data_IF_235385686195
#
_entry.id   IF_235385686195
#
_cell.length_a   1.000
_cell.length_b   1.000
_cell.length_c   1.000
_cell.angle_alpha   90.00
_cell.angle_beta   90.00
_cell.angle_gamma   90.00
#
_symmetry.space_group_name_H-M   'P 1'
#
loop_
_entity.id
_entity.type
_entity.pdbx_description
1 polymer ?
#
# COMPACT_ATOMS: atom_id res chain seq x y z
N UNK A 1 -5.34 -8.12 -11.51
CA UNK A 1 -5.66 -7.26 -12.63
C UNK A 1 -6.91 -7.35 -13.12
N UNK A 2 -7.64 -6.16 -13.92
CA UNK A 2 -8.97 -6.19 -14.27
C UNK A 2 -8.92 -6.52 -16.16
N UNK A 3 -9.77 -7.92 -16.21
CA UNK A 3 -9.99 -8.27 -17.13
C UNK A 3 -9.79 -7.02 -19.08
N UNK A 4 -10.33 -6.03 -18.11
CA UNK A 4 -10.71 -4.76 -19.46
C UNK A 4 -9.56 -4.17 -19.65
N UNK A 5 -8.56 -3.85 -18.44
CA UNK A 5 -7.46 -3.01 -18.88
C UNK A 5 -6.29 -3.59 -19.68
N UNK A 6 -6.32 -5.68 -19.44
CA UNK A 6 -5.24 -6.28 -19.93
C UNK A 6 -5.55 -6.11 -21.88
N UNK A 7 -6.99 -5.81 -21.82
CA UNK A 7 -7.43 -5.99 -23.44
C UNK A 7 -7.42 -4.84 -23.96
N UNK A 8 -6.73 -3.77 -23.31
CA UNK A 8 -6.30 -2.62 -23.63
C UNK A 8 -5.21 -2.48 -23.80
N UNK A 9 -4.13 -3.28 -23.16
CA UNK A 9 -2.67 -3.24 -23.75
C UNK A 9 -2.42 -4.25 -24.79
N UNK A 10 -3.07 -5.30 -25.01
CA UNK A 10 -3.11 -6.48 -26.28
C UNK A 10 -3.59 -5.32 -27.52
N UNK A 11 -4.09 -4.00 -27.61
CA UNK A 11 -4.44 -3.71 -28.68
C UNK A 11 -2.86 -3.44 -29.67
N UNK A 12 -3.38 -3.14 -30.80
CA UNK A 12 -1.85 -3.30 -32.18
C UNK A 12 -1.63 -1.80 -31.75
N UNK A 13 -0.62 -1.72 -32.12
CA UNK A 13 0.46 0.05 -32.14
C UNK A 13 0.47 0.51 -32.91
N UNK A 14 0.08 1.77 -31.92
CA UNK A 14 -0.33 2.83 -32.81
C UNK A 14 -1.89 3.10 -32.58
N UNK A 15 -2.88 1.58 -32.35
CA UNK A 15 -4.27 2.33 -31.99
C UNK A 15 -4.46 3.23 -30.80
N UNK A 16 -5.97 3.71 -30.74
CA UNK A 16 -6.03 4.95 -29.72
C UNK A 16 -6.11 4.13 -28.14
N UNK A 17 -6.62 2.82 -27.97
CA UNK A 17 -6.73 1.86 -27.04
C UNK A 17 -5.18 1.73 -26.39
N UNK A 18 -4.23 1.60 -27.04
CA UNK A 18 -3.03 0.79 -26.72
C UNK A 18 -1.99 2.75 -26.56
N UNK A 19 -2.55 3.49 -26.60
CA UNK A 19 -1.80 5.13 -26.90
C UNK A 19 -2.73 5.09 -25.00
N UNK A 20 -3.60 4.89 -24.99
CA UNK A 20 -4.90 5.04 -24.03
C UNK A 20 -4.01 4.18 -22.53
N UNK A 21 -3.72 2.84 -23.16
CA UNK A 21 -3.13 1.78 -22.12
C UNK A 21 -1.59 2.26 -21.61
N UNK A 22 -0.68 2.83 -22.42
CA UNK A 22 0.70 3.61 -22.34
C UNK A 22 0.68 4.89 -21.50
N UNK A 23 -0.25 5.82 -21.74
CA UNK A 23 -0.73 7.08 -21.37
C UNK A 23 -1.42 6.58 -19.88
N UNK A 24 -1.98 5.49 -19.52
CA UNK A 24 -2.54 5.22 -18.23
C UNK A 24 -0.84 4.75 -17.30
N UNK A 25 -0.16 3.73 -18.29
CA UNK A 25 1.08 3.44 -17.25
C UNK A 25 1.59 4.09 -17.21
N UNK A 26 1.94 5.36 -17.62
CA UNK A 26 2.88 6.71 -17.67
C UNK A 26 2.44 7.38 -16.50
N UNK A 27 1.25 7.34 -16.12
CA UNK A 27 0.59 8.41 -15.60
C UNK A 27 0.11 7.10 -13.49
N UNK A 28 0.48 6.19 -13.61
CA UNK A 28 0.61 4.69 -12.70
C UNK A 28 1.81 4.73 -12.23
N UNK A 29 2.98 5.00 -13.32
CA UNK A 29 4.48 4.90 -13.31
C UNK A 29 5.02 6.25 -12.19
N UNK A 30 3.87 7.01 -12.18
CA UNK A 30 3.94 8.50 -11.15
C UNK A 30 4.07 8.29 -9.71
N UNK A 31 3.04 7.64 -9.63
CA UNK A 31 2.49 7.43 -8.47
C UNK A 31 3.73 6.92 -7.38
N UNK A 32 3.98 7.99 -6.37
CA UNK A 32 4.86 7.11 -5.19
C UNK A 32 4.22 6.10 -4.58
N UNK A 33 5.39 4.62 -4.64
CA UNK A 33 5.57 3.08 -4.09
C UNK A 33 4.81 3.65 -2.66
N UNK A 34 4.84 4.19 -1.82
CA UNK A 34 4.33 4.61 -0.66
C UNK A 34 2.66 4.56 -0.56
N UNK A 35 2.05 4.94 -1.79
CA UNK A 35 0.57 5.17 -2.27
C UNK A 35 -0.09 3.64 -2.02
N UNK A 36 1.00 3.10 -3.15
CA UNK A 36 0.72 1.58 -3.50
C UNK A 36 0.49 0.85 -2.20
N UNK A 37 1.57 0.67 -1.16
CA UNK A 37 1.19 -0.10 -0.27
C UNK A 37 0.39 0.57 0.95
N UNK A 38 0.26 1.67 0.84
CA UNK A 38 -1.25 2.37 1.86
C UNK A 38 -2.28 1.62 1.19
N UNK A 39 -2.65 1.74 -0.02
CA UNK A 39 -3.83 1.23 -0.48
C UNK A 39 -3.82 -0.34 -0.09
N UNK A 40 -2.85 -1.49 -0.43
CA UNK A 40 -3.42 -2.49 -0.14
C UNK A 40 -3.57 -3.18 1.46
N UNK A 41 -3.51 -2.06 2.11
CA UNK A 41 -3.57 -2.46 3.94
C UNK A 41 -4.93 -1.85 3.73
N UNK A 42 -5.86 -2.62 3.87
CA UNK A 42 -7.71 -2.54 3.60
C UNK A 42 -7.20 -2.41 5.38
N UNK A 43 -8.42 -1.87 5.47
CA UNK A 43 -9.56 -1.28 7.06
C UNK A 43 -9.16 -2.38 7.62
N UNK A 44 -9.93 -3.62 6.84
CA UNK A 44 -10.43 -4.85 7.66
C UNK A 44 -9.27 -5.92 8.03
N UNK A 45 -8.02 -5.13 7.94
CA UNK A 45 -6.53 -5.54 8.32
C UNK A 45 -6.31 -6.02 9.50
N UNK A 46 -6.67 -7.28 10.12
CA UNK A 46 -6.75 -7.76 11.14
C UNK A 46 -5.26 -7.71 11.73
N UNK A 47 -4.31 -7.99 11.02
CA UNK A 47 -3.01 -8.65 11.20
C UNK A 47 -1.92 -8.58 9.87
N UNK A 48 -0.81 -7.78 10.97
CA UNK A 48 0.18 -7.13 10.02
C UNK A 48 1.57 -7.81 10.05
N UNK A 49 1.92 -8.75 9.00
CA UNK A 49 3.36 -9.71 8.77
C UNK A 49 4.28 -9.25 8.13
N UNK A 50 5.56 -8.26 8.64
CA UNK A 50 6.21 -7.70 8.55
C UNK A 50 7.76 -8.45 8.39
N UNK A 51 7.85 -9.10 7.50
CA UNK A 51 9.64 -9.59 7.05
C UNK A 51 10.71 -8.48 6.96
N UNK A 52 11.49 -9.02 7.81
CA UNK A 52 12.78 -7.98 8.26
C UNK A 52 14.10 -8.74 8.26
N UNK A 53 15.38 -8.51 7.92
CA UNK A 53 16.60 -8.73 7.85
C UNK A 53 16.97 -8.93 9.31
N UNK A 54 17.41 -10.21 10.05
CA UNK A 54 17.32 -10.20 11.37
C UNK A 54 18.72 -9.32 12.01
N UNK A 55 19.49 -9.27 11.06
CA UNK A 55 20.46 -8.10 11.18
C UNK A 55 19.67 -6.85 11.97
N UNK A 56 18.34 -6.20 11.68
CA UNK A 56 18.07 -4.91 11.41
C UNK A 56 16.91 -5.46 12.85
N UNK A 57 17.32 -4.00 13.97
CA UNK A 57 16.38 -4.16 14.70
C UNK A 57 15.31 -4.08 14.95
N UNK A 58 14.07 -4.76 15.10
CA UNK A 58 12.41 -4.74 14.80
C UNK A 58 11.93 -2.67 15.75
N UNK A 59 12.75 -2.39 16.22
CA UNK A 59 12.28 -1.30 17.04
C UNK A 59 12.56 -0.31 15.85
N UNK A 60 13.78 -0.02 14.97
CA UNK A 60 13.92 0.65 13.83
C UNK A 60 13.10 0.74 12.71
N UNK A 61 12.54 -0.50 12.55
CA UNK A 61 11.79 -0.59 11.71
C UNK A 61 10.23 -0.73 12.21
N UNK A 62 9.88 -0.43 12.86
CA UNK A 62 8.83 -0.09 13.81
C UNK A 62 8.41 1.40 13.60
N UNK A 63 9.99 2.22 13.93
CA UNK A 63 10.20 3.47 14.18
C UNK A 63 10.01 4.18 12.57
N UNK A 64 10.69 3.27 11.84
CA UNK A 64 10.21 4.06 10.08
C UNK A 64 9.02 3.53 9.69
N UNK A 65 8.38 2.57 9.98
CA UNK A 65 6.73 2.03 9.46
C UNK A 65 5.79 3.28 10.40
N UNK A 66 6.12 3.61 11.32
CA UNK A 66 5.33 5.18 12.09
C UNK A 66 5.55 6.13 11.40
N UNK A 67 7.09 6.77 10.88
CA UNK A 67 7.06 7.73 9.91
C UNK A 67 6.41 7.45 8.65
N UNK A 68 6.35 6.49 7.95
CA UNK A 68 5.94 6.36 6.84
C UNK A 68 4.37 6.47 6.86
N UNK A 69 3.70 5.64 7.71
CA UNK A 69 2.26 6.03 8.47
C UNK A 69 1.87 7.44 8.48
N UNK A 70 2.42 7.90 9.45
CA UNK A 70 2.01 9.60 9.99
C UNK A 70 2.23 10.40 8.77
N UNK A 71 3.80 9.90 7.80
CA UNK A 71 3.94 10.89 6.94
C UNK A 71 2.99 10.75 5.68
N UNK A 72 2.44 9.24 5.07
CA UNK A 72 1.19 8.86 4.53
C UNK A 72 0.23 9.68 4.85
N UNK A 73 -0.71 9.93 6.01
CA UNK A 73 -1.73 10.21 6.75
C UNK A 73 -1.61 12.11 5.96
N UNK A 74 -0.83 12.51 6.67
CA UNK A 74 -1.08 14.17 6.93
C UNK A 74 -0.95 14.51 5.30
N UNK A 75 0.00 13.50 4.03
CA UNK A 75 -0.03 14.08 2.56
C UNK A 75 -1.15 13.65 2.50
N UNK A 76 -1.32 12.53 2.24
CA UNK A 76 -3.20 12.28 1.40
C UNK A 76 -4.06 12.71 1.77
N UNK A 77 -4.23 13.75 3.17
CA UNK A 77 -5.12 13.96 3.93
C UNK A 77 -5.34 15.65 2.60
N UNK A 78 -4.23 16.29 2.75
CA UNK A 78 -4.39 17.40 2.07
C UNK A 78 -4.28 16.90 0.80
N UNK A 79 -3.92 16.21 0.10
CA UNK A 79 -3.78 16.02 -1.61
C UNK A 79 -5.93 15.23 -1.49
N UNK A 80 -6.01 15.01 -0.70
CA UNK A 80 -7.70 14.24 -0.72
C UNK A 80 -8.76 15.46 -1.00
N UNK A 81 -8.11 16.77 0.11
CA UNK A 81 -9.32 17.73 0.32
C UNK A 81 -8.84 18.66 -1.37
N UNK A 82 -7.76 18.93 -1.75
CA UNK A 82 -7.28 19.81 -2.71
C UNK A 82 -7.65 19.03 -4.14
N UNK A 83 -8.10 17.70 -4.10
CA UNK A 83 -8.78 16.69 -5.37
C UNK A 83 -9.98 17.60 -5.11
N UNK A 84 -10.82 17.10 -3.91
CA UNK A 84 -12.26 16.89 -3.89
C UNK A 84 -12.76 18.81 -4.08
N UNK A 85 -11.78 19.67 -3.81
CA UNK A 85 -11.91 21.33 -3.95
C UNK A 85 -11.97 21.04 -5.64
N UNK A 86 -10.93 20.43 -6.47
CA UNK A 86 -10.94 20.48 -8.04
C UNK A 86 -11.83 19.48 -8.87
N UNK A 87 -12.43 19.17 -7.93
CA UNK A 87 -14.03 17.95 -8.66
C UNK A 87 -14.77 18.84 -9.07
N UNK A 88 -15.50 20.16 -8.35
CA UNK A 88 -16.37 20.95 -9.07
C UNK A 88 -15.56 21.88 -10.27
N UNK A 89 -14.61 21.97 -10.43
CA UNK A 89 -13.86 22.83 -11.79
C UNK A 89 -13.78 22.22 -12.44
N UNK A 90 -13.94 20.78 -12.09
CA UNK A 90 -13.26 19.74 -13.47
C UNK A 90 -14.44 19.43 -14.03
N UNK A 91 -15.57 19.62 -12.98
CA UNK A 91 -16.88 19.17 -13.82
C UNK A 91 -17.66 19.83 -14.71
N UNK A 92 -17.46 21.27 -14.81
CA UNK A 92 -17.63 22.36 -15.65
C UNK A 92 -17.19 21.86 -17.19
N UNK A 93 -15.90 21.07 -17.04
CA UNK A 93 -15.33 20.71 -18.08
C UNK A 93 -15.99 19.52 -18.57
N UNK A 94 -16.85 18.66 -17.93
CA UNK A 94 -17.60 17.66 -18.01
C UNK A 94 -19.01 18.25 -19.48
N UNK A 95 -19.39 18.78 -19.42
CA UNK A 95 -20.39 19.16 -20.14
C UNK A 95 -19.97 19.80 -21.53
N UNK A 96 -18.30 19.89 -22.08
CA UNK A 96 -17.69 19.58 -23.44
C UNK A 96 -17.67 18.13 -24.10
N UNK A 97 -18.06 18.32 -25.33
CA UNK A 97 -18.08 16.46 -25.94
C UNK A 97 -16.99 16.16 -26.08
N UNK A 98 -15.93 16.71 -25.47
CA UNK A 98 -14.40 16.13 -25.43
C UNK A 98 -14.62 14.98 -24.42
N UNK A 99 -13.80 13.79 -24.41
CA UNK A 99 -13.12 12.73 -23.77
C UNK A 99 -12.63 13.51 -22.35
N UNK A 100 -13.81 13.03 -21.13
CA UNK A 100 -13.86 13.82 -19.92
C UNK A 100 -12.58 12.96 -19.15
N UNK A 101 -11.49 12.71 -19.65
CA UNK A 101 -10.29 12.40 -19.16
C UNK A 101 -9.81 13.04 -17.92
N UNK A 102 -9.81 14.80 -18.31
CA UNK A 102 -9.01 15.50 -17.14
C UNK A 102 -10.22 15.04 -15.43
N UNK A 103 -11.62 15.19 -15.46
CA UNK A 103 -12.48 14.95 -14.34
C UNK A 103 -12.74 13.07 -13.90
N UNK A 104 -12.54 12.44 -14.92
CA UNK A 104 -11.94 10.99 -14.70
C UNK A 104 -10.31 10.69 -14.01
N UNK A 105 -9.43 11.49 -14.49
CA UNK A 105 -8.43 11.51 -13.64
C UNK A 105 -8.43 11.87 -11.70
N UNK A 106 -9.04 12.83 -11.75
CA UNK A 106 -9.18 14.07 -10.54
C UNK A 106 -9.97 13.02 -9.66
N UNK A 107 -11.31 12.48 -10.28
CA UNK A 107 -11.65 11.27 -9.28
C UNK A 107 -10.87 10.25 -8.91
N UNK A 108 -10.31 9.46 -9.71
CA UNK A 108 -9.16 9.03 -9.61
C UNK A 108 -8.33 8.96 -8.37
N UNK A 109 -7.66 10.14 -8.59
CA UNK A 109 -6.55 10.93 -7.60
C UNK A 109 -7.54 10.85 -6.34
N UNK A 110 -8.42 11.63 -6.28
CA UNK A 110 -9.24 11.59 -4.93
C UNK A 110 -9.61 10.32 -4.68
N UNK A 111 -10.11 9.08 -5.54
CA UNK A 111 -10.50 8.14 -4.27
C UNK A 111 -9.42 7.57 -3.96
N UNK A 112 -8.46 7.37 -5.18
CA UNK A 112 -6.64 6.79 -4.60
C UNK A 112 -6.32 7.63 -3.43
N UNK A 113 -6.20 8.74 -3.15
CA UNK A 113 -6.08 9.44 -1.93
C UNK A 113 -6.86 8.93 -0.91
N UNK A 114 -8.06 8.96 -0.72
CA UNK A 114 -9.18 8.88 -0.03
C UNK A 114 -8.59 7.34 0.61
N UNK A 115 -8.23 5.95 -0.25
CA UNK A 115 -8.02 4.14 -0.10
C UNK A 115 -6.95 4.78 0.98
N UNK A 116 -5.90 5.50 0.72
CA UNK A 116 -4.03 5.20 0.79
C UNK A 116 -4.51 6.15 2.34
N UNK A 117 -5.39 6.99 2.56
CA UNK A 117 -5.38 7.70 3.79
C UNK A 117 -5.91 6.77 4.70
N UNK A 118 -7.05 5.94 4.69
CA UNK A 118 -7.76 4.67 5.43
C UNK A 118 -6.69 3.88 5.50
N UNK A 119 -5.42 3.16 4.65
CA UNK A 119 -4.83 2.32 4.89
C UNK A 119 -3.78 2.92 5.60
N UNK A 120 -3.27 4.46 5.92
CA UNK A 120 -2.24 4.90 6.73
C UNK A 120 -2.54 5.23 8.11
N UNK A 121 -4.48 5.48 8.17
CA UNK A 121 -4.84 5.39 9.31
C UNK A 121 -4.93 4.15 10.18
N UNK A 122 -5.02 2.87 9.37
CA UNK A 122 -5.18 2.03 9.57
C UNK A 122 -3.56 1.57 10.30
N UNK A 123 -2.77 1.68 9.57
CA UNK A 123 -1.37 1.09 9.84
C UNK A 123 -0.85 2.34 10.74
N UNK A 124 -1.15 3.47 11.14
CA UNK A 124 -0.86 4.53 12.28
C UNK A 124 -1.72 3.60 13.66
N UNK A 125 -2.83 3.31 13.99
CA UNK A 125 -3.46 2.76 14.72
C UNK A 125 -3.10 1.20 15.28
N UNK A 126 -2.53 0.26 13.80
CA UNK A 126 -1.71 -0.87 14.15
C UNK A 126 -0.16 -0.43 14.55
N UNK A 127 0.69 0.64 14.85
CA UNK A 127 2.32 0.60 14.87
C UNK A 127 1.92 1.85 15.95
N UNK A 128 0.69 2.07 16.57
CA UNK A 128 0.86 2.70 17.52
C UNK A 128 0.43 2.17 19.24
N UNK A 129 -0.65 1.34 18.96
CA UNK A 129 -1.70 0.95 19.96
C UNK A 129 -1.85 -0.05 19.82
N UNK A 130 -1.10 -1.34 20.09
CA UNK A 130 -2.02 -2.55 20.61
C UNK A 130 -1.33 -3.23 22.01
N UNK A 131 -2.64 -2.60 22.98
CA UNK A 131 -2.69 -3.53 24.11
C UNK A 131 -4.18 -3.05 24.18
N UNK A 132 -4.65 -1.98 24.23
CA UNK A 132 -6.19 -1.69 24.22
C UNK A 132 -7.41 -1.62 24.17
N UNK A 133 -7.17 -1.10 22.61
CA UNK A 133 -7.75 -0.49 22.12
C UNK A 133 -8.91 -1.34 20.76
N UNK A 134 -7.93 -2.36 20.50
CA UNK A 134 -7.95 -3.79 19.88
C UNK A 134 -8.99 -4.35 20.54
N UNK A 135 -8.68 -5.22 22.17
CA UNK A 135 -9.67 -5.93 22.45
C UNK A 135 -10.88 -5.76 22.74
N UNK A 136 -10.95 -4.15 22.88
CA UNK A 136 -12.61 -3.53 22.71
C UNK A 136 -13.26 -3.75 21.84
N UNK A 137 -12.99 -3.60 20.54
CA UNK A 137 -13.16 -3.80 19.06
C UNK A 137 -13.67 -5.42 18.89
N UNK A 138 -12.49 -6.10 19.37
CA UNK A 138 -12.79 -7.61 19.38
C UNK A 138 -13.80 -8.16 20.53
N UNK A 139 -14.04 -7.88 21.24
CA UNK A 139 -14.84 -7.84 22.17
C UNK A 139 -16.49 -7.44 21.56
N UNK A 140 -16.56 -6.36 21.14
CA UNK A 140 -17.87 -6.02 20.55
C UNK A 140 -18.38 -6.71 19.55
N UNK A 141 -17.60 -7.59 18.65
CA UNK A 141 -17.64 -8.01 17.55
C UNK A 141 -18.18 -9.49 17.67
N UNK A 142 -17.16 -10.13 19.03
CA UNK A 142 -17.84 -11.27 19.37
C UNK A 142 -18.62 -11.31 20.31
N UNK A 143 -19.08 -10.49 20.98
CA UNK A 143 -20.64 -10.55 21.35
C UNK A 143 -21.48 -10.26 20.99
N UNK A 144 -21.15 -9.67 19.28
CA UNK A 144 -22.59 -9.89 18.09
C UNK A 144 -22.40 -11.32 17.18
N UNK A 145 -21.51 -12.24 17.40
CA UNK A 145 -21.35 -13.97 17.29
C UNK A 145 -21.68 -14.04 18.16
N UNK A 146 -21.96 -14.41 19.78
CA UNK A 146 -21.76 -15.06 20.47
C UNK A 146 -22.87 -14.96 21.13
N UNK A 147 -23.98 -15.12 20.18
CA UNK A 147 -25.49 -15.55 20.27
C UNK A 147 -25.36 -17.15 19.63
N UNK A 148 -24.57 -17.61 19.06
CA UNK A 148 -24.33 -18.76 19.06
C UNK A 148 -22.98 -19.49 19.26
N UNK A 149 -23.07 -20.52 20.42
CA UNK A 149 -22.07 -21.91 20.88
C UNK A 149 -20.97 -21.23 21.28
N UNK A 150 -20.73 -22.02 22.35
CA UNK A 150 -20.04 -21.64 23.14
C UNK A 150 -18.66 -22.84 23.42
N UNK A 151 -17.53 -22.48 23.40
CA UNK A 151 -16.55 -23.01 24.02
C UNK A 151 -15.18 -22.32 24.28
N UNK A 152 -14.58 -22.25 25.49
CA UNK A 152 -13.44 -21.28 26.22
C UNK A 152 -12.13 -21.56 25.34
N UNK A 153 -11.46 -20.67 24.81
CA UNK A 153 -10.29 -21.11 24.41
C UNK A 153 -8.84 -20.00 24.99
N UNK A 154 -7.70 -20.33 25.22
CA UNK A 154 -6.29 -19.50 26.18
C UNK A 154 -6.02 -18.30 25.55
N UNK A 155 -5.72 -17.72 26.88
CA UNK A 155 -5.38 -15.92 26.18
C UNK A 155 -3.85 -16.47 25.88
N UNK A 156 -3.63 -16.23 24.43
CA UNK A 156 -2.82 -16.03 23.75
C UNK A 156 -2.57 -14.49 23.48
N UNK A 157 -1.72 -13.29 23.73
CA UNK A 157 -1.88 -12.24 23.75
C UNK A 157 -1.63 -12.22 21.96
N UNK A 158 -2.66 -11.78 21.45
CA UNK A 158 -2.83 -11.67 19.99
C UNK A 158 -2.33 -10.04 19.78
N UNK A 159 -0.68 -10.05 19.68
CA UNK A 159 -0.48 -8.92 19.06
C UNK A 159 -0.62 -8.87 17.64
N UNK A 160 -1.47 -7.97 17.40
CA UNK A 160 -2.03 -8.05 15.49
C UNK A 160 -0.94 -7.74 14.61
N UNK A 161 0.40 -7.69 14.88
CA UNK A 161 1.73 -7.44 14.73
C UNK A 161 2.47 -9.22 14.18
N UNK A 162 3.22 -9.22 13.41
CA UNK A 162 4.22 -10.47 13.88
C UNK A 162 5.40 -9.89 13.20
N UNK A 163 6.04 -9.09 13.74
CA UNK A 163 7.78 -9.06 13.24
C UNK A 163 8.42 -10.84 13.23
N UNK A 164 8.69 -11.32 11.90
CA UNK A 164 9.38 -12.26 11.29
C UNK A 164 10.93 -12.19 10.81
N UNK A 165 11.79 -11.84 11.71
CA UNK A 165 13.01 -11.84 11.43
C UNK A 165 13.55 -13.12 10.57
N UNK A 166 13.95 -12.58 9.12
CA UNK A 166 14.09 -13.44 8.18
C UNK A 166 15.72 -13.79 7.89
N UNK A 167 16.46 -15.23 8.33
CA UNK A 167 17.80 -15.38 7.97
C UNK A 167 17.95 -15.52 6.62
N UNK A 168 16.81 -15.82 6.00
CA UNK A 168 16.90 -16.08 4.31
C UNK A 168 17.83 -14.73 4.02
N UNK A 169 16.82 -13.19 4.56
CA UNK A 169 16.78 -12.32 3.90
C UNK A 169 18.21 -11.93 4.16
N UNK A 170 19.04 -12.05 5.00
CA UNK A 170 20.03 -11.96 5.66
C UNK A 170 21.12 -12.23 4.58
N UNK A 171 21.36 -13.64 4.40
CA UNK A 171 21.73 -14.46 3.47
C UNK A 171 21.64 -13.20 2.25
N UNK A 172 21.03 -13.22 1.75
CA UNK A 172 20.58 -12.31 0.38
C UNK A 172 21.63 -10.66 0.55
N UNK A 173 21.88 -10.28 1.60
CA UNK A 173 22.25 -9.05 1.68
C UNK A 173 23.87 -9.21 2.03
N UNK A 174 24.04 -10.21 3.46
CA UNK A 174 25.58 -10.51 3.73
C UNK A 174 26.65 -10.78 2.14
N UNK A 175 25.97 -10.70 1.55
CA UNK A 175 26.74 -11.45 -0.13
C UNK A 175 27.74 -10.29 -0.43
N UNK A 176 27.30 -8.53 0.13
CA UNK A 176 28.15 -7.48 -0.34
C UNK A 176 27.70 -6.58 0.52
N UNK A 177 29.43 -5.38 0.84
CA UNK A 177 29.24 -4.05 1.59
C UNK A 177 27.97 -3.25 1.23
N UNK A 178 27.49 -2.61 2.63
CA UNK A 178 26.32 -1.76 2.74
C UNK A 178 26.23 -0.34 1.76
N UNK A 179 27.54 0.01 1.34
CA UNK A 179 27.98 1.11 1.36
C UNK A 179 27.33 1.60 -0.64
N UNK A 180 27.44 0.67 -0.73
CA UNK A 180 26.07 1.05 -2.80
C UNK A 180 25.43 0.14 -2.60
N UNK A 181 24.09 0.80 -2.20
CA UNK A 181 22.43 0.16 -2.14
C UNK A 181 22.52 -1.29 -3.38
N UNK A 182 21.64 -2.02 -3.18
CA UNK A 182 21.42 -3.48 -3.28
C UNK A 182 21.17 -3.28 -5.21
N UNK A 183 22.10 -4.48 -5.54
CA UNK A 183 22.00 -4.45 -6.99
C UNK A 183 20.84 -5.00 -7.25
N UNK A 184 20.56 -5.22 -8.78
CA UNK A 184 19.48 -5.40 -9.95
C UNK A 184 18.99 -6.84 -9.47
N UNK A 185 20.36 -7.46 -9.93
CA UNK A 185 20.30 -9.21 -9.47
C UNK A 185 19.70 -9.35 -8.20
N UNK A 186 20.27 -8.63 -6.86
CA UNK A 186 19.81 -9.47 -5.73
C UNK A 186 18.39 -8.73 -5.60
N UNK A 187 18.22 -7.64 -5.82
CA UNK A 187 16.60 -7.49 -6.04
C UNK A 187 15.61 -8.24 -6.34
N UNK A 188 16.10 -8.71 -8.00
CA UNK A 188 14.99 -9.44 -8.39
C UNK A 188 14.92 -11.22 -7.86
N UNK A 189 16.32 -11.78 -7.00
CA UNK A 189 15.90 -13.01 -6.19
C UNK A 189 15.32 -12.71 -4.98
N UNK A 190 15.69 -11.70 -4.71
CA UNK A 190 14.67 -11.51 -3.33
C UNK A 190 12.93 -11.17 -4.24
N UNK A 191 12.69 -10.73 -4.86
CA UNK A 191 11.16 -10.45 -5.31
C UNK A 191 10.58 -12.17 -5.95
N UNK A 192 11.28 -12.95 -6.32
CA UNK A 192 11.61 -14.02 -6.69
C UNK A 192 11.09 -15.17 -5.65
N UNK A 193 11.89 -15.08 -4.61
CA UNK A 193 11.65 -15.57 -2.85
C UNK A 193 10.44 -15.02 -1.89
N UNK A 194 10.08 -13.56 -2.43
CA UNK A 194 8.93 -13.37 -1.44
C UNK A 194 7.98 -12.97 -2.57
N UNK A 195 8.02 -13.29 -3.60
CA UNK A 195 6.42 -13.33 -4.64
C UNK A 195 6.24 -11.55 -5.09
N UNK A 196 6.88 -11.00 -4.66
CA UNK A 196 7.42 -9.54 -4.93
C UNK A 196 7.23 -8.61 -6.39
N UNK A 197 6.33 -7.62 -6.47
CA UNK A 197 6.36 -6.77 -7.99
C UNK A 197 8.03 -6.27 -7.80
N UNK A 198 9.24 -6.54 -9.06
CA UNK A 198 10.34 -6.15 -9.19
C UNK A 198 9.97 -4.40 -9.55
N UNK A 199 9.11 -3.73 -10.05
CA UNK A 199 9.05 -3.06 -10.56
C UNK A 199 8.62 -1.93 -9.62
N UNK A 200 8.27 -2.84 -8.80
CA UNK A 200 7.81 -1.43 -7.77
C UNK A 200 8.58 -1.31 -6.09
N UNK A 201 9.73 -2.67 -6.34
CA UNK A 201 10.72 -2.30 -5.42
C UNK A 201 11.71 -1.58 -5.99
N UNK A 202 11.91 -1.52 -7.48
CA UNK A 202 12.95 -0.47 -7.76
C UNK A 202 12.33 0.73 -7.92
N UNK A 203 11.09 1.14 -7.42
CA UNK A 203 10.82 2.44 -7.61
C UNK A 203 11.22 3.40 -6.34
N UNK A 204 11.37 2.07 -5.06
CA UNK A 204 11.62 2.01 -4.02
C UNK A 204 12.98 2.65 -3.85
N UNK A 205 13.76 1.71 -4.67
CA UNK A 205 15.43 1.88 -4.44
C UNK A 205 16.01 3.48 -4.87
N UNK A 206 15.03 4.03 -6.02
CA UNK A 206 15.29 5.74 -7.03
C UNK A 206 14.56 6.45 -6.05
N UNK A 207 13.88 6.55 -5.02
CA UNK A 207 13.35 7.66 -4.58
C UNK A 207 14.67 8.33 -3.06
N UNK A 208 15.56 7.11 -2.75
CA UNK A 208 16.71 8.10 -1.98
C UNK A 208 17.62 8.90 -2.66
#
# INVERSE_FOLDING_TARGET
MNRAWIGLGSAPEGSAKNRIHSFGLKLLSRVRPSEVLLKSVTKDVSMLEIVHPASINPRLVRRRLRHIAVRGASVHRKFLYGSVCLLPVTSVFMVLPLPNIPFFWVLFRAYSHWRALQGSERLQLLVSDCSDQWEILLEKQKEMSSRKDGRACENTQFAPWNLQPSKKLDEFLERRNLSEGLDCDTISRICEAYDLDKIDVLKYRNLE
#
